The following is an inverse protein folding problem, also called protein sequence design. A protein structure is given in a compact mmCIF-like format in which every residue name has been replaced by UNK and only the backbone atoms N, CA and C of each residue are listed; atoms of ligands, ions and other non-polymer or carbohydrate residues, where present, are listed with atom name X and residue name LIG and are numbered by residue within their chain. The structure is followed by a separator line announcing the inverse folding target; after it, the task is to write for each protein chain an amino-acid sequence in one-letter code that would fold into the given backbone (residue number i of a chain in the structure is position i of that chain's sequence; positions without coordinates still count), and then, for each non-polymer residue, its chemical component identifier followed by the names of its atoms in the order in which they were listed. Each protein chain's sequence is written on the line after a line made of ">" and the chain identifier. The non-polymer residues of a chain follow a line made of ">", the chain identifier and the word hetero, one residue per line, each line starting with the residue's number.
data_IF_026120747541
#
_entry.id   IF_026120747541
#
_cell.length_a   1.000
_cell.length_b   1.000
_cell.length_c   1.000
_cell.angle_alpha   90.00
_cell.angle_beta   90.00
_cell.angle_gamma   90.00
#
_symmetry.space_group_name_H-M   'P 1'
#
loop_
_entity.id
_entity.type
_entity.pdbx_description
1 polymer ?
#
# COMPACT_ATOMS: atom_id res chain seq x y z
N UNK A 1 8.33 -11.07 -53.31
CA UNK A 1 7.31 -10.70 -52.26
C UNK A 1 7.57 -11.37 -50.48
N UNK A 2 8.59 -12.20 -50.29
CA UNK A 2 8.71 -12.58 -48.76
C UNK A 2 9.90 -12.02 -48.29
N UNK A 3 10.85 -11.19 -48.92
CA UNK A 3 11.56 -10.08 -48.18
C UNK A 3 10.76 -9.26 -47.58
N UNK A 4 9.87 -8.63 -48.49
CA UNK A 4 8.67 -6.93 -47.88
C UNK A 4 8.27 -7.80 -46.42
N UNK A 5 7.38 -8.80 -46.83
CA UNK A 5 6.65 -9.32 -45.59
C UNK A 5 7.27 -9.91 -44.08
N UNK A 6 8.63 -10.31 -44.16
CA UNK A 6 9.45 -10.02 -42.69
C UNK A 6 10.10 -9.07 -42.44
N UNK A 7 10.17 -7.29 -43.36
CA UNK A 7 10.22 -6.52 -42.68
C UNK A 7 9.18 -5.55 -41.73
N UNK A 8 7.91 -6.06 -42.64
CA UNK A 8 6.85 -5.77 -41.54
C UNK A 8 6.56 -6.10 -40.60
N UNK A 9 6.70 -7.40 -40.37
CA UNK A 9 6.38 -7.99 -39.13
C UNK A 9 7.37 -7.36 -38.16
N UNK A 10 8.92 -7.23 -38.41
CA UNK A 10 9.90 -6.91 -37.62
C UNK A 10 9.46 -5.56 -37.06
N UNK A 11 8.94 -4.53 -37.83
CA UNK A 11 8.62 -2.86 -37.90
C UNK A 11 7.29 -2.41 -36.75
N UNK A 12 6.32 -3.73 -36.99
CA UNK A 12 5.12 -3.86 -36.49
C UNK A 12 5.63 -4.27 -34.84
N UNK A 13 6.13 -5.18 -34.49
CA UNK A 13 7.25 -5.89 -33.11
C UNK A 13 7.95 -4.72 -32.47
N UNK A 14 8.13 -3.67 -33.34
CA UNK A 14 8.50 -2.61 -32.29
C UNK A 14 7.71 -1.09 -32.14
N UNK A 15 6.87 -0.89 -32.70
CA UNK A 15 6.15 0.01 -32.33
C UNK A 15 4.54 -0.54 -31.00
N UNK A 16 4.26 -1.98 -30.82
CA UNK A 16 3.94 -2.28 -29.88
C UNK A 16 4.91 -2.32 -28.73
N UNK A 17 5.96 -2.29 -28.11
CA UNK A 17 6.91 -1.75 -27.01
C UNK A 17 6.82 -0.50 -26.47
N UNK A 18 6.20 0.44 -27.36
CA UNK A 18 5.93 1.84 -27.11
C UNK A 18 4.88 2.38 -26.00
N UNK A 19 4.23 1.15 -25.77
CA UNK A 19 3.43 1.60 -24.39
C UNK A 19 3.87 1.17 -22.97
N UNK A 20 5.12 2.40 -22.99
CA UNK A 20 5.60 2.03 -21.43
C UNK A 20 4.83 2.87 -20.71
N UNK A 21 4.34 1.79 -19.47
CA UNK A 21 3.54 2.32 -18.67
C UNK A 21 3.93 3.64 -17.84
N UNK A 22 3.00 4.97 -18.19
CA UNK A 22 3.03 6.15 -17.91
C UNK A 22 3.52 5.73 -16.27
N UNK A 23 4.66 6.14 -15.52
CA UNK A 23 4.74 6.28 -14.43
C UNK A 23 4.50 7.64 -13.91
N UNK A 24 3.21 7.99 -13.34
CA UNK A 24 2.73 9.44 -13.23
C UNK A 24 4.07 10.05 -12.19
N UNK A 25 4.53 10.72 -12.59
CA UNK A 25 5.09 11.23 -11.41
C UNK A 25 4.54 11.59 -10.26
N UNK A 26 4.17 10.79 -9.37
CA UNK A 26 3.49 11.21 -7.68
C UNK A 26 4.30 12.38 -7.46
N UNK A 27 3.45 13.92 -7.56
CA UNK A 27 3.71 14.99 -7.24
C UNK A 27 4.15 15.33 -5.40
N UNK A 28 4.73 14.18 -5.02
CA UNK A 28 4.34 14.50 -3.47
C UNK A 28 4.80 15.58 -2.26
N UNK A 29 5.56 16.66 -3.04
CA UNK A 29 5.90 18.03 -2.66
C UNK A 29 4.84 19.22 -2.51
N UNK A 30 4.14 19.13 -3.16
CA UNK A 30 2.49 19.92 -2.91
C UNK A 30 1.64 19.02 -1.94
N UNK A 31 1.84 17.48 -2.08
CA UNK A 31 0.71 17.11 -1.09
C UNK A 31 1.21 17.42 0.52
N UNK A 32 2.50 17.29 0.92
CA UNK A 32 3.25 17.56 2.09
C UNK A 32 3.13 18.50 2.75
N UNK A 33 2.62 19.77 1.80
CA UNK A 33 2.20 21.11 2.03
C UNK A 33 1.07 21.10 2.66
N UNK A 34 0.09 20.46 2.13
CA UNK A 34 -1.82 20.66 2.02
C UNK A 34 -2.51 19.67 3.17
N UNK A 35 -1.62 18.18 2.90
CA UNK A 35 -2.11 17.16 3.64
C UNK A 35 -1.16 15.83 3.75
N UNK A 36 -1.19 15.60 5.76
CA UNK A 36 -0.26 15.09 6.52
C UNK A 36 -0.31 13.89 5.46
N UNK A 37 -0.21 12.11 6.26
CA UNK A 37 -0.13 10.86 5.92
C UNK A 37 -1.42 10.50 5.28
N UNK A 38 -2.65 10.95 6.22
CA UNK A 38 -3.91 10.66 5.87
C UNK A 38 -4.45 11.10 4.34
N UNK A 39 -4.33 12.04 3.80
CA UNK A 39 -4.57 12.52 2.65
C UNK A 39 -3.71 11.89 1.50
N UNK A 40 -2.70 11.11 1.55
CA UNK A 40 -1.69 10.59 0.67
C UNK A 40 -2.10 8.98 1.07
N UNK A 41 -2.71 8.76 1.91
CA UNK A 41 -3.67 7.14 1.88
C UNK A 41 -4.66 7.12 1.03
N UNK A 42 -5.57 8.70 1.44
CA UNK A 42 -6.76 8.58 0.61
C UNK A 42 -6.40 8.86 -0.35
N UNK A 43 -5.88 9.88 -0.90
CA UNK A 43 -5.71 9.52 -2.04
C UNK A 43 -5.18 8.57 -3.45
N UNK A 44 -4.16 8.18 -2.69
CA UNK A 44 -3.07 7.37 -3.68
C UNK A 44 -3.25 5.45 -3.14
N UNK A 45 -4.03 5.69 -2.39
CA UNK A 45 -4.27 3.97 -1.78
C UNK A 45 -4.58 2.56 -2.60
N UNK A 46 -5.25 3.53 -3.47
CA UNK A 46 -5.40 1.89 -4.40
C UNK A 46 -4.26 1.94 -5.52
N UNK A 47 -3.55 3.27 -5.95
CA UNK A 47 -2.71 2.83 -6.50
C UNK A 47 -1.24 2.23 -6.12
N UNK A 48 -1.27 2.14 -4.89
CA UNK A 48 -0.12 1.79 -3.96
C UNK A 48 -0.62 0.46 -3.24
N UNK A 49 -1.36 0.21 -3.89
CA UNK A 49 -2.35 -1.29 -3.37
C UNK A 49 -1.89 -2.11 -4.48
N UNK A 50 -2.29 -1.63 -5.74
CA UNK A 50 -1.97 -1.91 -7.14
C UNK A 50 -0.37 -2.41 -7.36
N UNK A 51 0.17 -1.21 -7.01
CA UNK A 51 1.82 -1.43 -7.06
C UNK A 51 2.42 -2.73 -5.60
N UNK A 52 1.79 -2.36 -5.00
CA UNK A 52 2.69 -4.02 -4.10
C UNK A 52 1.81 -5.21 -4.54
N UNK A 53 0.50 -5.12 -4.73
CA UNK A 53 0.34 -6.52 -5.06
C UNK A 53 0.81 -6.54 -6.65
N UNK A 54 1.49 -5.95 -7.79
CA UNK A 54 2.04 -6.73 -8.94
C UNK A 54 3.28 -6.82 -8.58
N UNK A 55 4.07 -6.00 -7.02
CA UNK A 55 5.58 -6.05 -6.68
C UNK A 55 5.35 -7.74 -5.77
N UNK A 56 4.94 -8.09 -4.97
CA UNK A 56 4.40 -9.21 -4.65
C UNK A 56 4.34 -10.63 -5.14
N UNK A 57 3.19 -10.33 -6.50
CA UNK A 57 3.25 -11.47 -6.99
C UNK A 57 4.52 -11.66 -8.35
N UNK A 58 5.04 -10.52 -8.13
CA UNK A 58 6.45 -10.68 -9.19
C UNK A 58 7.51 -11.38 -8.65
N UNK A 59 7.43 -11.40 -7.42
CA UNK A 59 8.57 -12.07 -6.23
C UNK A 59 7.85 -13.58 -5.82
N UNK A 60 6.40 -14.00 -6.23
CA UNK A 60 5.93 -15.06 -6.01
C UNK A 60 5.39 -15.18 -4.63
N UNK A 61 5.17 -14.14 -3.52
CA UNK A 61 4.54 -14.19 -2.72
C UNK A 61 3.22 -13.32 -2.51
N UNK A 62 2.24 -13.67 -3.94
CA UNK A 62 1.56 -12.84 -4.22
C UNK A 62 0.19 -13.60 -3.24
N UNK A 63 -0.86 -12.89 -3.38
CA UNK A 63 -1.97 -13.15 -2.39
C UNK A 63 -3.29 -13.52 -3.38
N UNK A 64 -4.53 -14.33 -3.15
CA UNK A 64 -5.75 -14.37 -3.79
C UNK A 64 -6.77 -13.65 -2.52
N UNK A 65 -6.18 -13.02 -1.43
CA UNK A 65 -6.84 -12.43 -0.49
C UNK A 65 -7.02 -10.96 -0.38
N UNK A 66 -8.12 -9.94 -0.16
CA UNK A 66 -8.16 -9.08 -0.54
C UNK A 66 -7.19 -8.31 0.27
N UNK A 67 -6.82 -7.16 -0.62
CA UNK A 67 -5.71 -6.14 -0.07
C UNK A 67 -5.91 -5.01 -0.01
N UNK A 68 -5.57 -3.61 0.95
CA UNK A 68 -6.16 -2.53 1.50
C UNK A 68 -4.76 -1.43 1.57
N UNK A 69 -4.84 -0.37 1.35
CA UNK A 69 -3.51 0.59 1.60
C UNK A 69 -4.35 1.78 2.73
N UNK A 70 -4.13 1.64 4.30
CA UNK A 70 -4.58 2.16 5.14
C UNK A 70 -3.58 2.87 6.13
N UNK A 71 -3.89 3.91 7.03
CA UNK A 71 -2.80 5.00 7.44
C UNK A 71 -2.64 4.01 8.79
N UNK A 72 -1.54 4.36 9.25
CA UNK A 72 -1.17 4.00 10.93
C UNK A 72 -1.40 5.38 11.88
N UNK A 73 -2.04 4.99 12.60
CA UNK A 73 -2.12 5.60 13.73
C UNK A 73 -1.13 5.63 15.07
N UNK A 74 -0.89 6.03 15.59
CA UNK A 74 -0.01 5.99 16.63
C UNK A 74 -1.15 5.84 18.21
N UNK A 75 -1.17 4.22 18.43
CA UNK A 75 -2.45 4.19 19.61
C UNK A 75 -2.56 4.91 21.21
N UNK A 76 -0.80 5.93 21.45
CA UNK A 76 -1.16 6.61 22.17
C UNK A 76 -1.74 8.15 22.30
N UNK A 77 -1.82 8.85 20.51
CA UNK A 77 -1.62 9.89 20.31
C UNK A 77 -2.90 10.62 18.87
N UNK A 78 -3.37 9.12 18.48
CA UNK A 78 -4.09 9.32 17.60
C UNK A 78 -2.97 9.66 16.15
N UNK A 79 -1.72 10.34 16.36
CA UNK A 79 -1.27 10.79 15.31
C UNK A 79 -1.14 9.81 13.64
N UNK A 80 -1.29 10.36 13.09
CA UNK A 80 -0.84 9.30 11.52
C UNK A 80 0.69 9.31 11.18
N UNK A 81 1.03 8.14 11.59
CA UNK A 81 2.98 8.31 11.74
C UNK A 81 3.21 7.32 10.48
N UNK A 82 2.42 6.87 9.64
CA UNK A 82 2.60 6.38 8.36
C UNK A 82 1.30 5.30 7.87
N UNK A 83 1.67 4.63 6.61
CA UNK A 83 0.64 3.50 5.81
C UNK A 83 1.47 1.83 5.82
N UNK A 84 0.53 0.91 6.09
CA UNK A 84 0.44 -0.33 5.73
C UNK A 84 -0.83 -0.87 4.77
N UNK A 85 -0.18 -2.20 4.09
CA UNK A 85 -1.39 -2.53 3.25
C UNK A 85 -1.69 -3.51 4.30
N UNK A 86 -2.94 -3.78 4.28
CA UNK A 86 -3.49 -4.78 4.50
C UNK A 86 -3.82 -5.93 4.12
N UNK A 87 -4.16 -7.27 4.60
CA UNK A 87 -4.64 -8.10 3.65
C UNK A 87 -5.42 -9.31 4.49
N UNK A 88 -6.49 -10.30 4.07
CA UNK A 88 -7.60 -10.76 4.64
C UNK A 88 -8.77 -11.17 3.66
N UNK A 89 -9.53 -12.04 4.23
CA UNK A 89 -11.26 -11.98 3.31
C UNK A 89 -11.88 -10.46 3.20
N UNK A 90 -12.19 -10.56 2.13
CA UNK A 90 -12.41 -9.18 1.44
C UNK A 90 -13.37 -8.63 2.31
N UNK A 91 -14.46 -9.11 3.23
CA UNK A 91 -15.46 -8.54 3.96
C UNK A 91 -15.39 -7.92 5.51
N UNK A 92 -13.65 -8.42 5.82
CA UNK A 92 -13.00 -8.23 6.83
C UNK A 92 -12.58 -6.94 6.74
N UNK A 93 -11.15 -7.03 5.21
CA UNK A 93 -10.54 -5.98 4.82
C UNK A 93 -11.29 -4.86 4.52
N UNK A 94 -12.43 -4.56 4.05
CA UNK A 94 -13.51 -3.26 3.78
C UNK A 94 -13.59 -2.67 4.96
N UNK A 95 -13.50 -3.27 6.49
CA UNK A 95 -13.78 -2.95 7.75
C UNK A 95 -13.10 -2.51 8.11
N UNK A 96 -11.92 -2.76 7.88
CA UNK A 96 -10.69 -1.62 7.60
C UNK A 96 -10.96 -0.34 7.58
N UNK A 97 -10.34 0.90 9.18
CA UNK A 97 -10.18 2.13 8.64
C UNK A 97 -8.68 2.10 8.57
N UNK A 98 -7.97 1.95 10.04
CA UNK A 98 -6.46 2.50 9.77
C UNK A 98 -6.21 1.17 10.60
N UNK A 99 -4.48 1.03 10.46
CA UNK A 99 -3.91 0.05 11.67
C UNK A 99 -3.50 1.04 12.94
N UNK A 100 -3.48 0.22 14.39
CA UNK A 100 -3.07 0.81 15.35
C UNK A 100 -1.87 -0.10 15.87
N UNK A 101 -0.96 1.38 15.68
CA UNK A 101 0.50 0.98 16.31
C UNK A 101 0.49 0.83 18.02
N UNK A 102 0.80 0.16 18.10
CA UNK A 102 1.21 0.19 20.07
C UNK A 102 2.85 -0.38 20.01
N UNK A 103 3.39 0.50 20.85
CA UNK A 103 5.10 0.89 21.21
C UNK A 103 4.44 0.24 22.26
N UNK A 104 6.24 -1.09 22.51
CA UNK A 104 6.55 -1.25 24.03
C UNK A 104 7.95 -1.76 23.88
N UNK A 105 8.91 -1.54 24.94
CA UNK A 105 10.12 -1.77 25.21
C UNK A 105 10.13 -3.08 25.68
N UNK A 106 11.39 -3.92 25.19
CA UNK A 106 11.16 -5.18 25.94
C UNK A 106 12.60 -5.51 26.79
N UNK A 107 12.65 -5.37 27.95
CA UNK A 107 13.83 -5.12 28.38
C UNK A 107 14.92 -4.43 28.57
N UNK A 108 14.65 -3.51 27.33
CA UNK A 108 16.18 -2.77 26.97
C UNK A 108 16.73 -3.09 26.01
N UNK A 109 16.41 -4.27 25.00
CA UNK A 109 17.28 -5.19 24.08
C UNK A 109 16.34 -4.95 23.18
N UNK A 110 15.03 -5.09 23.47
CA UNK A 110 14.45 -4.33 21.63
C UNK A 110 12.94 -3.87 22.04
N UNK A 111 12.65 -2.91 20.80
CA UNK A 111 11.52 -1.92 20.92
C UNK A 111 10.76 -2.85 19.88
N UNK A 112 9.54 -3.33 20.43
CA UNK A 112 8.49 -4.04 19.66
C UNK A 112 7.25 -2.91 18.99
N UNK A 113 6.72 -3.21 17.81
CA UNK A 113 5.89 -3.02 17.73
C UNK A 113 4.62 -3.46 16.92
N UNK A 114 3.56 -3.17 18.09
CA UNK A 114 2.21 -4.11 17.32
C UNK A 114 1.54 -3.11 16.79
N UNK A 115 1.11 -3.58 15.35
CA UNK A 115 0.31 -3.27 14.52
C UNK A 115 -1.00 -3.80 14.34
N UNK A 116 -2.46 -3.50 14.22
CA UNK A 116 -3.47 -3.91 14.86
C UNK A 116 -4.55 -3.17 13.79
N UNK A 117 -5.16 -4.29 12.87
CA UNK A 117 -5.61 -3.35 12.04
C UNK A 117 -7.37 -3.25 12.78
N UNK A 118 -7.62 -2.11 12.67
CA UNK A 118 -9.26 -1.66 13.09
C UNK A 118 -9.62 -0.72 12.71
N UNK A 119 -11.24 -1.27 12.88
CA UNK A 119 -12.60 -0.86 12.06
C UNK A 119 -12.97 0.91 12.77
N UNK A 120 -12.10 1.19 13.01
CA UNK A 120 -12.53 2.93 13.83
C UNK A 120 -10.72 3.40 13.76
N UNK A 121 -11.07 4.89 13.54
CA UNK A 121 -9.79 5.82 13.61
C UNK A 121 -9.65 6.41 14.75
N UNK A 122 -10.80 6.59 15.79
CA UNK A 122 -10.72 6.45 17.22
C UNK A 122 -9.55 5.64 17.64
N UNK A 123 -8.53 6.76 18.69
CA UNK A 123 -7.68 5.97 19.54
C UNK A 123 -8.01 5.11 20.97
N UNK A 124 -9.37 5.92 21.41
CA UNK A 124 -9.64 5.47 22.55
C UNK A 124 -10.49 4.50 22.89
N UNK A 125 -10.84 3.91 22.34
CA UNK A 125 -12.00 3.04 21.70
C UNK A 125 -11.39 1.46 20.59
N UNK A 126 -10.56 1.27 20.43
CA UNK A 126 -9.80 0.02 20.03
C UNK A 126 -10.79 -0.71 19.50
N UNK A 127 -11.55 -0.68 17.90
CA UNK A 127 -12.00 -1.81 17.82
C UNK A 127 -11.34 -3.14 16.31
N UNK A 128 -10.66 -4.00 16.78
CA UNK A 128 -9.80 -5.02 16.29
C UNK A 128 -11.06 -5.47 15.38
N UNK A 129 -10.43 -5.48 13.75
CA UNK A 129 -10.54 -6.23 13.06
C UNK A 129 -10.11 -7.80 12.53
N UNK A 130 -11.13 -8.86 13.19
CA UNK A 130 -10.22 -10.36 13.05
C UNK A 130 -10.16 -10.92 11.71
N UNK A 131 -9.17 -11.66 11.12
CA UNK A 131 -8.56 -12.22 9.89
C UNK A 131 -8.57 -11.26 9.49
N UNK A 132 -7.78 -10.45 9.31
CA UNK A 132 -6.94 -8.71 8.57
C UNK A 132 -5.19 -9.30 9.41
N UNK A 133 -4.97 -9.18 8.41
CA UNK A 133 -3.06 -8.66 9.09
C UNK A 133 -2.37 -7.66 8.09
N UNK A 134 -1.07 -7.55 8.42
CA UNK A 134 -0.08 -6.46 7.84
C UNK A 134 0.55 -7.30 6.96
N UNK A 135 0.00 -7.03 5.07
CA UNK A 135 1.16 -7.30 4.23
C UNK A 135 2.54 -6.81 4.14
N UNK A 136 2.09 -5.27 4.28
CA UNK A 136 3.63 -4.35 3.90
C UNK A 136 3.03 -3.39 4.71
N UNK A 137 4.88 -2.53 4.80
CA UNK A 137 4.83 -0.97 5.63
C UNK A 137 5.26 -0.28 4.46
N UNK A 138 4.82 0.78 4.69
CA UNK A 138 5.28 1.90 3.18
C UNK A 138 5.21 3.41 4.34
N UNK A 139 6.57 3.40 4.06
CA UNK A 139 7.41 4.71 4.29
C UNK A 139 7.18 5.85 3.25
N UNK A 140 6.88 6.78 3.13
CA UNK A 140 7.11 7.89 2.54
C UNK A 140 8.21 8.76 2.81
N UNK A 141 8.75 8.93 1.40
CA UNK A 141 10.34 10.00 1.66
C UNK A 141 9.82 11.31 1.14
N UNK A 142 9.87 12.04 2.27
CA UNK A 142 9.65 13.64 2.13
C UNK A 142 10.83 14.53 2.11
#
# INVERSE_FOLDING_TARGET
>A
MKKQLIAAVTVASLLGFAGGSAVQAFNLGSILKVGGISVLVSKYGDEINTFLNKLLMKNGVGTDYATKVVPILSGGTGKYIGAVQVVGPSGQVDKVKAVAQIEGEFNNIARAKALIPVATTDVTNLSRVQGVGVSAIIDFKF
#
